data_IF_896446051646
#
_entry.id   IF_896446051646
#
_cell.length_a   1.000
_cell.length_b   1.000
_cell.length_c   1.000
_cell.angle_alpha   90.00
_cell.angle_beta   90.00
_cell.angle_gamma   90.00
#
_symmetry.space_group_name_H-M   'P 1'
#
loop_
_entity.id
_entity.type
_entity.pdbx_description
1 polymer ?
#
# COMPACT_ATOMS: atom_id res chain seq x y z
N UNK A 1 -1.15 8.75 -0.64
CA UNK A 1 -1.85 9.44 0.41
C UNK A 1 -3.12 8.56 0.13
N UNK A 2 -2.99 7.03 -1.07
CA UNK A 2 -4.02 5.79 -0.23
C UNK A 2 -3.97 5.23 0.26
N UNK A 3 -2.91 4.31 0.53
CA UNK A 3 -2.10 3.46 1.00
C UNK A 3 -2.27 3.16 2.83
N UNK A 4 -2.47 4.02 2.99
CA UNK A 4 -2.86 4.10 4.83
C UNK A 4 -4.16 3.42 5.08
N UNK A 5 -5.17 3.71 4.23
CA UNK A 5 -6.47 3.37 4.08
C UNK A 5 -6.93 2.39 4.02
N UNK A 6 -5.77 1.35 3.44
CA UNK A 6 -6.40 0.07 2.90
C UNK A 6 -7.27 -1.01 3.88
N UNK A 7 -6.64 -0.74 5.50
CA UNK A 7 -6.71 -1.73 6.29
C UNK A 7 -8.11 -1.47 6.94
N UNK A 8 -8.18 -0.11 6.98
CA UNK A 8 -9.97 0.19 7.45
C UNK A 8 -10.68 -0.06 6.20
N UNK A 9 -10.50 -0.02 5.14
CA UNK A 9 -11.50 -0.77 3.92
C UNK A 9 -11.59 -2.01 4.38
N UNK A 10 -10.83 -2.89 4.21
CA UNK A 10 -11.08 -3.88 4.52
C UNK A 10 -11.50 -4.54 5.76
N UNK A 11 -11.43 -3.66 6.92
CA UNK A 11 -12.30 -3.80 8.24
C UNK A 11 -13.53 -3.81 8.28
N UNK A 12 -14.03 -2.39 6.81
CA UNK A 12 -15.45 -1.65 6.60
C UNK A 12 -15.88 -2.86 5.87
N UNK A 13 -15.60 -3.12 4.63
CA UNK A 13 -16.24 -4.05 3.71
C UNK A 13 -16.67 -5.35 5.03
N UNK A 14 -15.43 -6.23 5.29
CA UNK A 14 -15.87 -7.53 6.29
C UNK A 14 -16.85 -6.81 7.49
N UNK A 15 -17.22 -6.05 7.68
CA UNK A 15 -18.42 -5.57 8.74
C UNK A 15 -19.63 -5.43 7.94
N UNK A 16 -19.88 -4.93 6.50
CA UNK A 16 -20.65 -4.63 5.90
C UNK A 16 -21.03 -6.17 5.26
N UNK A 17 -20.01 -7.25 5.09
CA UNK A 17 -20.16 -8.37 4.66
C UNK A 17 -21.23 -9.17 6.05
N UNK A 18 -20.15 -9.41 7.13
CA UNK A 18 -21.01 -10.12 7.71
C UNK A 18 -22.09 -9.63 8.43
N UNK A 19 -22.65 -8.20 8.33
CA UNK A 19 -23.96 -7.72 8.51
C UNK A 19 -24.68 -8.29 7.48
N UNK A 20 -24.93 -8.16 5.99
CA UNK A 20 -25.46 -9.00 5.04
C UNK A 20 -25.75 -10.49 4.81
N UNK A 21 -24.56 -10.94 5.55
CA UNK A 21 -25.25 -12.57 5.74
C UNK A 21 -25.88 -12.65 7.05
N UNK A 22 -25.53 -12.10 8.10
CA UNK A 22 -26.71 -11.99 9.01
C UNK A 22 -27.95 -11.76 8.81
N UNK A 23 -28.20 -10.82 7.97
CA UNK A 23 -29.91 -10.35 7.57
C UNK A 23 -30.25 -10.94 6.89
N UNK A 24 -29.37 -12.12 5.47
CA UNK A 24 -29.78 -13.28 4.40
C UNK A 24 -29.93 -14.52 5.69
N UNK A 25 -29.49 -14.84 6.51
CA UNK A 25 -29.49 -15.90 7.07
C UNK A 25 -30.82 -15.94 8.10
N UNK A 26 -31.40 -14.28 8.74
CA UNK A 26 -32.28 -14.55 9.39
C UNK A 26 -33.80 -14.29 8.40
N UNK A 27 -33.68 -13.66 7.25
CA UNK A 27 -34.59 -13.50 5.98
C UNK A 27 -35.04 -15.46 6.11
N UNK A 28 -33.99 -16.42 5.40
CA UNK A 28 -33.83 -17.60 4.98
C UNK A 28 -34.54 -18.82 6.17
N UNK A 29 -34.23 -18.28 7.67
CA UNK A 29 -34.76 -18.59 9.23
C UNK A 29 -36.15 -18.46 9.02
N UNK A 30 -36.72 -17.07 9.07
CA UNK A 30 -38.00 -16.72 8.62
C UNK A 30 -39.03 -17.62 7.81
N UNK A 31 -38.81 -17.94 6.55
CA UNK A 31 -39.05 -18.60 5.68
C UNK A 31 -38.96 -20.14 5.73
N UNK A 32 -38.01 -20.68 6.30
CA UNK A 32 -38.16 -22.08 6.32
C UNK A 32 -39.16 -22.33 8.09
N UNK A 33 -38.60 -21.46 8.83
CA UNK A 33 -40.02 -21.26 10.06
C UNK A 33 -41.48 -21.03 9.34
N UNK A 34 -41.61 -20.57 9.00
CA UNK A 34 -43.08 -20.24 8.24
C UNK A 34 -43.56 -21.71 7.00
N UNK A 35 -42.41 -22.17 6.26
CA UNK A 35 -42.41 -23.56 5.93
C UNK A 35 -43.01 -24.30 7.35
N UNK A 36 -42.18 -24.79 8.31
CA UNK A 36 -42.15 -25.45 9.53
C UNK A 36 -43.99 -25.19 10.27
N UNK A 37 -44.31 -23.96 10.21
CA UNK A 37 -45.34 -23.53 10.61
C UNK A 37 -46.82 -24.31 9.67
N UNK A 38 -46.36 -24.40 8.31
CA UNK A 38 -47.51 -24.72 6.87
C UNK A 38 -46.91 -26.19 6.67
N UNK A 39 -45.93 -27.06 7.12
CA UNK A 39 -46.62 -28.62 7.00
C UNK A 39 -47.28 -29.12 8.22
N UNK A 40 -48.15 -30.27 7.24
CA UNK A 40 -48.90 -31.17 7.96
C UNK A 40 -48.69 -32.01 8.84
N UNK A 41 -47.19 -32.40 8.16
CA UNK A 41 -46.43 -33.81 9.43
C UNK A 41 -45.72 -33.20 10.14
N UNK A 42 -45.51 -34.08 11.52
CA UNK A 42 -44.42 -33.85 11.99
C UNK A 42 -43.21 -33.47 11.63
N UNK A 43 -43.05 -34.64 10.95
CA UNK A 43 -41.60 -35.09 10.56
C UNK A 43 -40.99 -33.51 9.67
N UNK A 44 -41.80 -33.23 8.69
CA UNK A 44 -41.72 -32.15 7.92
C UNK A 44 -41.33 -31.10 8.83
N UNK A 45 -41.93 -30.39 10.09
CA UNK A 45 -42.04 -29.65 10.12
C UNK A 45 -40.91 -29.50 11.12
N UNK A 46 -40.23 -30.65 11.94
CA UNK A 46 -38.89 -31.38 12.75
C UNK A 46 -37.98 -30.68 12.34
N UNK A 47 -38.20 -31.16 10.54
CA UNK A 47 -36.76 -31.17 9.53
C UNK A 47 -36.98 -29.86 9.41
N UNK A 48 -37.85 -28.46 8.85
CA UNK A 48 -37.96 -27.34 8.55
C UNK A 48 -37.55 -26.66 9.54
N UNK A 49 -37.61 -26.60 11.22
CA UNK A 49 -36.82 -26.34 12.01
C UNK A 49 -35.52 -26.64 12.33
N UNK A 50 -34.57 -27.62 12.57
CA UNK A 50 -33.87 -28.26 12.46
C UNK A 50 -33.05 -27.63 11.00
N UNK A 51 -33.34 -27.33 10.07
CA UNK A 51 -32.96 -26.66 9.00
C UNK A 51 -32.41 -25.19 9.44
N UNK A 52 -33.86 -24.22 9.73
CA UNK A 52 -33.72 -23.40 10.42
C UNK A 52 -32.46 -22.64 10.86
N UNK A 53 -32.57 -23.50 12.03
CA UNK A 53 -31.30 -23.36 13.49
C UNK A 53 -29.71 -23.61 12.99
N UNK A 54 -29.90 -24.54 12.15
CA UNK A 54 -28.11 -25.21 11.25
C UNK A 54 -28.03 -23.92 10.55
N UNK A 55 -28.93 -23.30 9.70
CA UNK A 55 -28.87 -22.12 8.81
C UNK A 55 -28.30 -20.76 9.25
N UNK A 56 -28.67 -20.69 10.75
CA UNK A 56 -27.96 -19.65 11.39
C UNK A 56 -26.59 -19.85 12.48
N UNK A 57 -26.54 -21.37 12.69
CA UNK A 57 -25.31 -21.79 13.17
C UNK A 57 -24.09 -21.32 12.35
N UNK A 58 -24.87 -22.03 10.72
CA UNK A 58 -23.75 -21.83 9.69
C UNK A 58 -23.22 -20.64 9.23
N UNK A 59 -24.33 -19.63 9.60
CA UNK A 59 -23.76 -18.24 9.18
C UNK A 59 -23.05 -17.73 10.52
N UNK A 60 -23.64 -17.87 11.83
CA UNK A 60 -22.47 -17.21 12.38
C UNK A 60 -21.01 -17.67 12.42
N UNK A 61 -20.75 -19.46 12.17
CA UNK A 61 -19.58 -19.38 11.89
C UNK A 61 -18.82 -18.90 10.72
N UNK A 62 -19.64 -18.55 9.78
CA UNK A 62 -19.45 -18.00 8.46
C UNK A 62 -18.77 -16.49 8.70
N UNK A 63 -19.80 -15.65 9.45
CA UNK A 63 -19.11 -14.31 9.88
C UNK A 63 -18.23 -14.36 10.77
N UNK A 64 -17.79 -15.32 11.97
CA UNK A 64 -16.67 -15.35 12.53
C UNK A 64 -15.35 -15.55 11.78
N UNK A 65 -15.40 -16.58 10.66
CA UNK A 65 -14.32 -16.89 10.01
C UNK A 65 -13.94 -15.66 8.66
N UNK A 66 -14.90 -14.54 8.28
CA UNK A 66 -14.85 -13.86 7.85
C UNK A 66 -14.34 -12.62 8.56
N UNK A 67 -14.60 -12.84 9.74
CA UNK A 67 -14.44 -11.43 10.48
C UNK A 67 -12.36 -11.66 11.14
N UNK A 68 -12.06 -13.10 11.49
CA UNK A 68 -10.75 -13.49 11.91
C UNK A 68 -9.68 -12.97 10.49
N UNK A 69 -10.46 -13.66 8.91
CA UNK A 69 -9.87 -13.43 8.06
C UNK A 69 -9.49 -12.26 7.20
N UNK A 70 -10.41 -10.95 7.65
CA UNK A 70 -10.31 -9.27 7.51
C UNK A 70 -9.31 -9.06 8.37
N UNK A 71 -9.19 -9.37 9.86
CA UNK A 71 -8.55 -8.72 10.42
C UNK A 71 -7.25 -9.26 10.55
N UNK A 72 -7.19 -10.79 10.30
CA UNK A 72 -5.35 -11.10 10.25
C UNK A 72 -4.81 -10.55 8.45
N UNK A 73 -5.87 -10.23 7.83
CA UNK A 73 -4.94 -9.46 6.14
C UNK A 73 -5.30 -8.19 6.64
N UNK A 74 -5.86 -7.22 7.21
CA UNK A 74 -5.23 -5.82 7.41
C UNK A 74 -3.99 -6.03 8.56
N UNK A 75 -3.76 -6.75 9.58
CA UNK A 75 -2.91 -6.58 10.38
C UNK A 75 -1.07 -6.91 9.30
N UNK A 76 -1.67 -8.08 8.21
CA UNK A 76 -0.52 -8.53 7.33
C UNK A 76 -0.06 -7.30 6.13
N UNK A 77 -1.68 -6.72 5.98
CA UNK A 77 -0.91 -5.10 4.91
C UNK A 77 -0.44 -4.14 5.95
N UNK A 78 -1.13 -3.99 6.62
CA UNK A 78 -0.30 -2.91 7.67
C UNK A 78 1.25 -3.15 8.49
N UNK A 79 1.58 -4.50 8.29
CA UNK A 79 2.80 -4.71 8.61
C UNK A 79 3.84 -4.75 7.28
N UNK A 80 2.88 -5.30 6.29
CA UNK A 80 3.87 -4.98 4.96
C UNK A 80 4.47 -3.82 4.47
N UNK A 81 3.29 -2.48 4.82
CA UNK A 81 3.50 -1.06 4.97
C UNK A 81 4.71 -0.93 5.28
N UNK A 82 4.46 -1.03 6.64
CA UNK A 82 5.66 -0.24 7.83
C UNK A 82 6.86 -0.95 7.12
N UNK A 83 6.85 -2.38 7.05
CA UNK A 83 8.41 -2.64 6.19
C UNK A 83 8.75 -2.13 5.29
N UNK A 84 8.00 -2.06 4.21
CA UNK A 84 8.72 -1.02 3.14
C UNK A 84 8.77 0.40 3.16
N UNK A 85 8.11 1.03 4.09
CA UNK A 85 8.57 2.45 4.52
C UNK A 85 9.72 2.56 5.02
N UNK A 86 9.83 1.74 6.13
CA UNK A 86 11.23 1.20 6.75
C UNK A 86 12.77 0.80 5.82
N UNK A 87 12.35 0.14 4.76
CA UNK A 87 13.18 -0.35 3.72
C UNK A 87 13.49 1.19 2.94
N UNK A 88 12.59 1.43 2.57
CA UNK A 88 12.32 3.31 1.80
C UNK A 88 13.13 3.80 2.21
N UNK A 89 13.10 4.40 3.91
CA UNK A 89 13.83 5.33 4.69
C UNK A 89 15.54 4.89 4.54
N UNK A 90 15.73 3.67 4.96
CA UNK A 90 17.01 3.04 4.53
C UNK A 90 17.94 2.96 3.75
N UNK A 91 16.78 2.94 2.21
CA UNK A 91 17.68 3.54 1.04
C UNK A 91 17.55 4.89 0.74
N UNK A 92 17.27 5.58 0.97
CA UNK A 92 16.89 6.92 1.09
C UNK A 92 18.50 7.16 2.05
N UNK A 93 18.57 6.68 3.24
CA UNK A 93 19.89 7.12 3.88
C UNK A 93 21.08 7.07 2.99
N UNK A 94 20.91 5.77 2.81
CA UNK A 94 21.89 5.05 2.20
C UNK A 94 22.73 5.83 1.09
N UNK A 95 21.80 6.31 0.07
CA UNK A 95 21.62 7.08 -1.13
C UNK A 95 22.19 8.46 -0.82
N UNK A 96 22.00 9.38 0.19
CA UNK A 96 22.25 10.36 0.97
C UNK A 96 24.02 10.14 1.18
N UNK A 97 24.22 9.17 1.90
CA UNK A 97 25.91 8.95 2.28
C UNK A 97 26.76 8.49 0.98
N UNK A 98 26.13 8.17 0.12
CA UNK A 98 27.06 7.59 -1.37
C UNK A 98 26.85 9.12 -2.04
N UNK A 99 26.18 10.08 -2.10
CA UNK A 99 26.43 10.99 -2.69
C UNK A 99 27.31 11.96 -2.22
N UNK A 100 27.42 12.20 -0.23
CA UNK A 100 27.67 12.91 0.60
C UNK A 100 29.37 12.60 0.19
N UNK A 101 29.65 11.29 0.48
CA UNK A 101 30.66 10.69 -0.14
C UNK A 101 31.66 10.99 -1.60
N UNK A 102 30.34 11.05 -2.19
CA UNK A 102 31.14 11.42 -3.92
C UNK A 102 31.10 12.86 -3.90
N UNK A 103 30.24 13.96 -3.21
CA UNK A 103 30.82 15.21 -3.17
C UNK A 103 31.87 15.25 -2.33
N UNK A 104 32.16 15.32 -1.29
CA UNK A 104 33.79 15.03 -0.71
C UNK A 104 34.73 14.57 -1.50
N UNK A 105 34.07 13.33 -2.37
CA UNK A 105 35.59 13.04 -3.20
C UNK A 105 35.90 14.12 -4.11
N UNK A 106 35.09 14.45 -4.63
CA UNK A 106 34.49 15.85 -6.13
C UNK A 106 35.55 16.90 -5.46
N UNK A 107 35.06 17.14 -4.16
CA UNK A 107 35.89 18.44 -3.53
C UNK A 107 37.27 18.35 -3.26
N UNK A 108 37.82 17.18 -2.92
CA UNK A 108 39.19 16.56 -2.51
C UNK A 108 39.63 16.34 -3.64
N UNK A 109 39.48 16.18 -5.06
CA UNK A 109 39.81 15.86 -6.33
C UNK A 109 39.86 17.16 -6.86
N UNK A 110 39.23 18.13 -6.56
CA UNK A 110 39.40 19.64 -7.12
C UNK A 110 40.09 20.33 -6.35
N UNK A 111 40.19 20.33 -5.22
CA UNK A 111 41.50 20.81 -3.93
C UNK A 111 42.72 20.69 -4.64
N UNK A 112 43.34 19.06 -5.17
CA UNK A 112 44.25 18.64 -5.53
C UNK A 112 44.87 19.42 -6.83
N UNK A 113 44.16 19.94 -8.22
CA UNK A 113 44.41 20.38 -9.42
C UNK A 113 44.60 21.58 -9.05
N UNK A 114 43.93 22.22 -7.93
CA UNK A 114 44.18 23.72 -7.47
C UNK A 114 45.51 24.00 -7.04
N UNK A 115 45.83 23.27 -6.33
CA UNK A 115 47.45 23.47 -5.98
C UNK A 115 48.58 23.01 -6.89
N UNK A 116 48.44 22.66 -7.82
CA UNK A 116 49.75 22.27 -8.87
C UNK A 116 49.33 23.33 -10.23
N UNK A 117 48.81 24.15 -9.98
CA UNK A 117 48.43 25.62 -11.01
C UNK A 117 48.80 26.79 -10.77
N UNK A 118 50.03 26.59 -9.36
CA UNK A 118 50.79 27.85 -9.35
C UNK A 118 52.52 28.00 -9.32
N UNK A 119 53.13 27.12 -9.94
CA UNK A 119 54.49 27.56 -10.27
C UNK A 119 54.78 27.15 -11.86
N UNK A 120 54.49 28.07 -12.33
CA UNK A 120 54.74 28.46 -13.86
C UNK A 120 54.23 29.83 -14.14
N UNK A 121 54.90 30.47 -13.81
CA UNK A 121 54.54 31.87 -14.34
C UNK A 121 55.68 32.46 -15.59
N UNK A 122 54.82 32.56 -16.45
CA UNK A 122 55.67 33.87 -17.30
C UNK A 122 55.26 33.86 -18.74
N UNK A 123 55.27 35.18 -18.81
CA UNK A 123 54.64 36.00 -20.19
C UNK A 123 54.19 35.37 -21.68
N UNK A 124 53.27 35.34 -22.29
CA UNK A 124 53.09 35.97 -22.90
C UNK A 124 51.76 37.28 -23.33
N UNK A 125 51.52 38.23 -23.64
CA UNK A 125 50.91 38.78 -24.65
C UNK A 125 51.07 39.10 -26.02
N UNK A 126 49.83 39.03 -26.43
CA UNK A 126 49.37 39.78 -27.51
C UNK A 126 48.13 39.96 -27.88
N UNK A 127 47.91 41.53 -28.01
CA UNK A 127 47.14 42.36 -28.99
C UNK A 127 45.81 42.00 -29.59
N UNK A 128 44.57 42.61 -30.01
CA UNK A 128 43.48 42.24 -30.47
C UNK A 128 43.09 42.24 -32.04
N UNK A 129 42.50 41.56 -32.43
CA UNK A 129 41.96 41.73 -33.82
C UNK A 129 40.40 41.52 -33.69
N UNK A 130 39.70 42.51 -34.71
CA UNK A 130 38.49 42.44 -34.88
C UNK A 130 37.94 42.10 -36.09
N UNK A 131 36.41 42.08 -35.93
CA UNK A 131 35.61 41.86 -37.38
C UNK A 131 34.98 40.32 -37.10
N UNK A 132 33.90 40.50 -37.66
CA UNK A 132 33.04 41.06 -38.11
C UNK A 132 31.49 40.39 -38.26
N UNK A 133 30.47 40.32 -38.21
CA UNK A 133 29.19 40.51 -38.96
C UNK A 133 29.13 39.25 -39.40
N UNK A 134 27.53 38.46 -39.24
CA UNK A 134 26.32 38.34 -40.51
C UNK A 134 25.30 37.47 -39.51
N UNK A 135 24.82 38.64 -39.92
CA UNK A 135 22.86 37.88 -39.88
C UNK A 135 22.32 36.60 -41.11
N UNK A 136 21.86 36.35 -40.89
CA UNK A 136 20.46 35.86 -41.74
C UNK A 136 20.00 34.43 -41.08
N UNK A 137 18.66 34.92 -40.37
CA UNK A 137 17.09 34.68 -41.27
C UNK A 137 16.77 33.52 -42.36
N UNK A 138 16.51 32.51 -41.70
CA UNK A 138 15.05 32.26 -41.86
C UNK A 138 14.70 30.88 -41.02
#
# INVERSE_FOLDING_TARGET
>A
MAEADLDVVIRSMAKKQVKALGDAARKRQGRLMGMAGKAKDKESRDRYRQLAKTTRELAAAAARRLEITAENTAESYARSIKKAAEELAEAAKLAKDKAAKEAAAAKAANAKTANTNTANGKVAKPKPAAKAVKKKKE
#
